data_IF_790771104753
#
_entry.id   IF_790771104753
#
_cell.length_a   1.000
_cell.length_b   1.000
_cell.length_c   1.000
_cell.angle_alpha   90.00
_cell.angle_beta   90.00
_cell.angle_gamma   90.00
#
_symmetry.space_group_name_H-M   'P 1'
#
loop_
_entity.id
_entity.type
_entity.pdbx_description
1 polymer ?
#
# COMPACT_ATOMS: atom_id res chain seq x y z
N UNK A 1 12.23 -56.21 32.30
CA UNK A 1 13.36 -56.04 31.71
C UNK A 1 12.42 -55.96 30.22
N UNK A 2 12.69 -55.08 29.38
CA UNK A 2 12.52 -55.02 27.74
C UNK A 2 12.48 -53.65 27.63
N UNK A 3 13.55 -53.00 26.81
CA UNK A 3 13.42 -51.41 26.45
C UNK A 3 12.98 -51.41 25.05
N UNK A 4 11.92 -50.81 24.36
CA UNK A 4 11.84 -50.66 23.57
C UNK A 4 11.91 -48.87 22.98
N UNK A 5 12.81 -48.90 21.83
CA UNK A 5 13.28 -47.84 21.50
C UNK A 5 12.33 -46.73 21.02
N UNK A 6 12.69 -45.33 21.35
CA UNK A 6 12.38 -43.80 20.77
C UNK A 6 12.61 -43.44 19.23
N UNK A 7 12.18 -44.11 18.62
CA UNK A 7 11.83 -44.20 17.29
C UNK A 7 10.73 -44.62 16.80
N UNK A 8 9.70 -43.66 16.82
CA UNK A 8 8.62 -43.63 15.33
C UNK A 8 7.66 -42.35 16.22
N UNK A 9 7.41 -41.60 15.63
CA UNK A 9 6.95 -40.24 16.10
C UNK A 9 6.15 -40.12 14.45
N UNK A 10 5.31 -40.50 14.06
CA UNK A 10 4.82 -40.10 12.46
C UNK A 10 4.22 -38.79 12.47
N UNK A 11 5.28 -37.67 12.13
CA UNK A 11 5.12 -36.49 11.73
C UNK A 11 4.52 -36.51 9.99
N UNK A 12 3.36 -36.00 10.62
CA UNK A 12 2.29 -35.41 9.60
C UNK A 12 2.64 -34.25 8.92
N UNK A 13 3.90 -34.31 7.87
CA UNK A 13 4.68 -32.93 7.19
C UNK A 13 3.50 -32.95 6.24
N UNK A 14 2.51 -31.82 6.52
CA UNK A 14 1.76 -31.02 5.06
C UNK A 14 2.65 -30.20 4.79
N UNK A 15 3.27 -30.96 3.80
CA UNK A 15 3.69 -30.03 2.90
C UNK A 15 3.05 -28.74 2.14
N UNK A 16 2.75 -27.72 2.87
CA UNK A 16 2.75 -26.37 1.80
C UNK A 16 3.51 -26.60 0.58
N UNK A 17 3.32 -26.71 -0.11
CA UNK A 17 4.22 -26.48 -1.86
C UNK A 17 4.09 -24.88 -1.56
N UNK A 18 4.71 -24.33 -1.14
CA UNK A 18 5.51 -22.96 -1.14
C UNK A 18 6.00 -23.19 -2.29
N UNK A 19 5.20 -23.25 -3.86
CA UNK A 19 5.91 -22.72 -5.10
C UNK A 19 6.75 -21.36 -4.93
N UNK A 20 7.50 -21.41 -4.17
CA UNK A 20 8.80 -20.68 -4.87
C UNK A 20 9.58 -20.95 -6.37
N UNK A 21 8.98 -20.15 -7.11
CA UNK A 21 9.39 -20.19 -8.26
C UNK A 21 10.68 -20.37 -8.22
N UNK A 22 11.45 -21.43 -7.91
CA UNK A 22 13.14 -21.09 -8.35
C UNK A 22 13.38 -20.40 -9.81
N UNK A 23 13.56 -18.82 -9.43
CA UNK A 23 13.87 -18.34 -10.45
C UNK A 23 15.49 -18.92 -10.65
N UNK A 24 15.73 -19.35 -11.65
CA UNK A 24 16.98 -19.54 -12.77
C UNK A 24 17.71 -18.57 -12.44
N UNK A 25 19.15 -18.21 -12.11
CA UNK A 25 19.55 -16.66 -12.62
C UNK A 25 19.42 -16.19 -13.93
N UNK A 26 18.34 -15.33 -14.50
CA UNK A 26 18.48 -14.93 -16.03
C UNK A 26 20.05 -14.80 -16.27
N UNK A 27 20.99 -15.33 -17.64
CA UNK A 27 22.18 -15.44 -17.61
C UNK A 27 22.39 -13.81 -18.00
N UNK A 28 23.64 -13.35 -18.04
CA UNK A 28 23.81 -12.41 -18.09
C UNK A 28 23.72 -12.23 -19.67
N UNK A 29 22.33 -11.57 -20.01
CA UNK A 29 21.97 -11.09 -21.72
C UNK A 29 21.66 -9.84 -21.62
N UNK A 30 21.99 -8.80 -22.00
CA UNK A 30 21.70 -7.45 -22.39
C UNK A 30 20.36 -7.76 -23.47
N UNK A 31 19.32 -8.71 -23.64
CA UNK A 31 19.10 -8.77 -24.45
C UNK A 31 17.92 -9.45 -23.96
N UNK A 32 16.53 -9.44 -24.49
CA UNK A 32 15.78 -10.45 -23.64
C UNK A 32 15.12 -10.92 -24.60
N UNK A 33 15.67 -12.41 -24.60
CA UNK A 33 15.57 -13.93 -25.33
C UNK A 33 14.21 -14.48 -24.90
N UNK A 34 13.66 -15.10 -25.44
CA UNK A 34 12.54 -15.97 -25.87
C UNK A 34 12.40 -16.44 -24.27
N UNK A 35 13.19 -16.57 -23.41
CA UNK A 35 12.74 -17.17 -21.76
C UNK A 35 13.03 -15.98 -21.21
N UNK A 36 13.19 -14.63 -21.17
CA UNK A 36 13.14 -13.55 -20.86
C UNK A 36 11.49 -13.27 -21.45
N UNK A 37 11.18 -13.41 -22.51
CA UNK A 37 9.63 -12.75 -22.79
C UNK A 37 8.73 -13.65 -22.41
N UNK A 38 9.09 -15.06 -22.29
CA UNK A 38 8.06 -15.79 -21.68
C UNK A 38 7.90 -15.67 -20.10
N UNK A 39 9.18 -15.35 -19.56
CA UNK A 39 8.78 -14.64 -18.12
C UNK A 39 8.30 -13.57 -17.64
N UNK A 40 8.43 -12.39 -18.54
CA UNK A 40 7.82 -11.19 -18.55
C UNK A 40 6.52 -11.01 -18.96
N UNK A 41 5.88 -12.33 -19.62
CA UNK A 41 4.37 -12.56 -20.13
C UNK A 41 3.16 -13.13 -19.00
N UNK A 42 4.58 -14.39 -18.53
CA UNK A 42 3.62 -14.90 -17.55
C UNK A 42 3.78 -13.86 -16.40
N UNK A 43 5.00 -13.34 -15.68
CA UNK A 43 4.68 -11.80 -14.75
C UNK A 43 3.41 -11.38 -14.71
N UNK A 44 3.31 -10.74 -16.24
CA UNK A 44 2.44 -9.64 -16.47
C UNK A 44 0.87 -10.16 -16.40
N UNK A 45 0.70 -11.34 -16.99
CA UNK A 45 -0.31 -12.43 -16.20
C UNK A 45 -1.09 -12.49 -15.19
N UNK A 46 0.20 -12.69 -14.43
CA UNK A 46 -0.02 -12.99 -13.19
C UNK A 46 -0.35 -11.83 -12.62
N UNK A 47 0.17 -10.57 -13.17
CA UNK A 47 -0.29 -9.46 -12.10
C UNK A 47 -1.48 -8.85 -12.75
N UNK A 48 -2.05 -9.16 -13.53
CA UNK A 48 -3.08 -8.89 -14.76
C UNK A 48 -4.21 -9.66 -14.15
N UNK A 49 -4.35 -10.72 -13.61
CA UNK A 49 -5.13 -11.58 -12.61
C UNK A 49 -5.75 -11.44 -11.28
N UNK A 50 -4.49 -10.75 -10.54
CA UNK A 50 -5.11 -10.29 -9.63
C UNK A 50 -5.74 -8.50 -9.28
N UNK A 51 -6.14 -8.18 -10.69
CA UNK A 51 -6.60 -6.83 -10.54
C UNK A 51 -8.22 -6.97 -10.70
N UNK A 52 -8.53 -6.52 -9.82
CA UNK A 52 -10.59 -6.21 -9.89
C UNK A 52 -10.83 -5.48 -10.67
N UNK A 53 -10.34 -4.54 -11.43
CA UNK A 53 -10.39 -4.20 -12.88
C UNK A 53 -9.60 -3.81 -13.79
N UNK A 54 -9.70 -4.94 -15.00
CA UNK A 54 -9.37 -4.90 -16.16
C UNK A 54 -8.92 -3.62 -16.61
N UNK A 55 -9.83 -2.71 -16.78
CA UNK A 55 -9.69 -1.24 -17.99
C UNK A 55 -9.54 -0.45 -16.83
N UNK A 56 -9.16 -0.16 -15.88
CA UNK A 56 -8.98 0.95 -14.76
C UNK A 56 -9.91 2.25 -14.86
N UNK A 57 -11.05 1.95 -14.84
CA UNK A 57 -11.78 3.18 -15.28
C UNK A 57 -12.04 3.72 -14.22
N UNK A 58 -12.23 3.73 -13.09
CA UNK A 58 -11.91 4.26 -11.28
C UNK A 58 -11.11 5.77 -11.86
N UNK A 59 -9.87 5.01 -12.19
CA UNK A 59 -8.55 5.59 -11.85
C UNK A 59 -8.09 6.46 -13.27
N UNK A 60 -9.36 6.74 -14.02
CA UNK A 60 -8.95 8.39 -14.83
C UNK A 60 -9.38 9.14 -13.91
N UNK A 61 -8.02 10.03 -14.61
CA UNK A 61 -7.95 11.78 -13.74
C UNK A 61 -9.58 12.94 -14.49
N UNK A 62 -9.99 13.33 -13.39
CA UNK A 62 -11.23 14.22 -13.65
C UNK A 62 -11.41 14.87 -14.10
N UNK A 63 -11.63 15.33 -15.09
CA UNK A 63 -11.27 16.73 -15.79
C UNK A 63 -11.67 18.07 -15.25
N UNK A 64 -12.11 17.61 -13.82
CA UNK A 64 -12.28 18.52 -12.59
C UNK A 64 -10.63 19.05 -12.14
N UNK A 65 -9.71 17.94 -12.47
CA UNK A 65 -8.31 17.98 -12.02
C UNK A 65 -7.98 19.84 -12.38
N UNK A 66 -7.13 20.60 -11.64
CA UNK A 66 -6.52 21.17 -11.69
C UNK A 66 -5.09 21.85 -10.78
N UNK A 67 -3.97 21.79 -11.66
CA UNK A 67 -2.27 22.51 -10.85
C UNK A 67 -2.58 23.40 -9.72
N UNK A 68 -4.20 23.88 -9.81
CA UNK A 68 -4.38 25.40 -8.66
C UNK A 68 -5.31 24.81 -7.51
N UNK A 69 -5.48 23.72 -7.31
CA UNK A 69 -6.52 22.84 -6.56
C UNK A 69 -5.29 22.99 -5.35
N UNK A 70 -6.35 23.47 -4.06
CA UNK A 70 -5.44 23.21 -2.80
C UNK A 70 -5.49 21.57 -3.03
N UNK A 71 -4.36 20.69 -1.98
CA UNK A 71 -4.02 19.67 -1.76
C UNK A 71 -5.26 19.27 -0.87
N UNK A 72 -5.55 17.83 -0.90
CA UNK A 72 -6.34 17.00 -0.27
C UNK A 72 -7.80 17.13 -0.64
N UNK A 73 -8.28 17.86 -2.12
CA UNK A 73 -9.03 17.73 -2.38
C UNK A 73 -9.69 16.88 -3.11
N UNK A 74 -10.88 16.14 -3.08
CA UNK A 74 -11.47 15.04 -3.51
C UNK A 74 -12.13 15.57 -4.71
N UNK A 75 -11.89 14.52 -5.47
CA UNK A 75 -11.79 14.58 -6.90
C UNK A 75 -12.65 14.20 -7.88
N UNK A 76 -13.19 12.82 -7.35
CA UNK A 76 -13.96 11.78 -7.51
C UNK A 76 -13.92 10.67 -6.47
N UNK A 77 -15.17 10.22 -6.00
CA UNK A 77 -15.71 9.21 -5.37
C UNK A 77 -16.62 7.81 -5.54
N UNK A 78 -16.28 7.00 -5.36
CA UNK A 78 -16.96 5.77 -5.27
C UNK A 78 -17.52 5.20 -4.05
N UNK A 79 -18.78 5.91 -3.73
CA UNK A 79 -18.96 6.05 -2.27
C UNK A 79 -18.99 4.26 -1.68
N UNK A 80 -19.59 3.18 -2.17
CA UNK A 80 -19.37 1.77 -1.98
C UNK A 80 -19.07 1.08 -3.15
N UNK A 81 -17.70 0.22 -3.21
CA UNK A 81 -17.06 -0.44 -4.30
C UNK A 81 -18.10 -1.79 -3.99
N UNK A 82 -18.58 -2.29 -5.65
CA UNK A 82 -18.79 -3.30 -6.03
C UNK A 82 -17.48 -4.66 -5.15
N UNK A 83 -17.78 -5.31 -4.53
CA UNK A 83 -16.87 -6.69 -3.91
C UNK A 83 -16.91 -7.55 -5.01
N UNK A 84 -17.65 -7.75 -5.42
CA UNK A 84 -17.94 -8.92 -6.39
C UNK A 84 -16.56 -9.98 -7.16
N UNK A 85 -15.94 -8.77 -7.77
CA UNK A 85 -14.14 -9.05 -8.24
C UNK A 85 -13.22 -8.63 -6.80
N UNK A 86 -13.82 -8.19 -5.98
CA UNK A 86 -12.66 -8.29 -4.48
C UNK A 86 -12.66 -9.93 -3.70
N UNK A 87 -11.54 -9.77 -2.97
CA UNK A 87 -11.53 -10.53 -1.92
C UNK A 87 -10.90 -9.43 -0.71
N UNK A 88 -12.34 -9.13 0.06
CA UNK A 88 -12.34 -8.45 0.86
C UNK A 88 -13.11 -9.29 2.00
N UNK A 89 -12.18 -9.04 3.26
CA UNK A 89 -13.79 -10.09 4.42
C UNK A 89 -14.64 -9.80 3.98
N UNK A 90 -15.80 -10.32 4.86
CA UNK A 90 -16.77 -10.18 5.18
C UNK A 90 -17.30 -9.64 6.20
N UNK A 91 -18.06 -8.69 6.31
CA UNK A 91 -18.39 -7.34 7.83
C UNK A 91 -17.58 -6.01 7.21
N UNK A 92 -17.06 -6.09 5.96
CA UNK A 92 -16.14 -4.91 5.64
C UNK A 92 -17.24 -4.20 4.36
N UNK A 93 -17.15 -3.29 4.02
CA UNK A 93 -16.98 -2.47 2.92
C UNK A 93 -16.34 -1.65 2.52
N UNK A 94 -15.99 -0.68 1.21
CA UNK A 94 -15.02 -0.68 0.69
C UNK A 94 -15.84 0.45 0.14
N UNK A 95 -14.88 1.78 0.00
CA UNK A 95 -14.96 3.11 -1.11
C UNK A 95 -13.66 3.16 -1.67
N UNK A 96 -13.53 4.56 -2.54
CA UNK A 96 -12.33 4.10 -3.32
C UNK A 96 -12.61 5.55 -3.45
N UNK A 97 -11.48 7.00 -3.77
CA UNK A 97 -11.25 8.53 -3.69
C UNK A 97 -10.02 8.49 -4.66
N UNK A 98 -10.45 9.94 -5.52
CA UNK A 98 -9.56 10.24 -6.28
C UNK A 98 -9.37 11.83 -5.88
N UNK A 99 -8.20 11.83 -5.43
CA UNK A 99 -7.99 13.21 -4.28
C UNK A 99 -6.76 14.19 -5.12
N UNK A 100 -6.38 15.25 -4.44
CA UNK A 100 -5.17 15.81 -5.19
C UNK A 100 -3.92 15.63 -3.97
N UNK A 101 -2.59 15.28 -3.96
CA UNK A 101 -1.58 15.27 -3.25
C UNK A 101 -0.54 16.46 -3.75
N UNK A 102 0.69 16.48 -3.13
CA UNK A 102 2.22 17.00 -3.50
C UNK A 102 2.84 16.32 -4.10
N UNK A 103 3.35 16.93 -4.82
CA UNK A 103 4.97 15.45 -5.22
C UNK A 103 6.20 16.40 -4.42
N UNK A 104 7.36 16.09 -4.47
CA UNK A 104 8.42 16.44 -3.80
C UNK A 104 8.85 17.98 -3.89
N UNK A 105 8.22 18.21 -4.88
CA UNK A 105 8.18 19.67 -5.38
C UNK A 105 7.45 20.75 -5.12
N UNK A 106 6.43 20.22 -3.94
CA UNK A 106 5.28 21.02 -3.48
C UNK A 106 4.16 21.12 -5.17
N UNK A 107 4.59 20.32 -6.32
CA UNK A 107 3.20 20.46 -7.39
C UNK A 107 2.07 19.82 -6.98
N UNK A 108 1.12 20.27 -7.44
CA UNK A 108 -0.34 19.36 -6.88
C UNK A 108 -0.51 18.60 -7.74
N UNK A 109 -0.57 17.36 -7.69
CA UNK A 109 -0.94 16.31 -8.46
C UNK A 109 -2.27 15.24 -8.22
N UNK A 110 -2.48 14.50 -8.87
CA UNK A 110 -3.79 13.47 -8.16
C UNK A 110 -3.31 12.28 -8.16
N UNK A 111 -3.78 11.45 -6.88
CA UNK A 111 -3.79 10.07 -6.38
C UNK A 111 -4.62 9.81 -6.27
N UNK A 112 -4.92 8.42 -5.75
CA UNK A 112 -6.29 7.46 -5.36
C UNK A 112 -5.62 6.83 -3.95
N UNK A 113 -6.47 6.50 -3.25
CA UNK A 113 -6.85 5.84 -2.34
C UNK A 113 -7.82 4.80 -2.09
N UNK A 114 -8.22 3.68 -1.10
CA UNK A 114 -9.02 2.83 -1.05
C UNK A 114 -9.69 3.24 0.53
N UNK A 115 -10.72 3.26 1.13
CA UNK A 115 -11.12 3.12 2.32
C UNK A 115 -11.73 1.94 2.83
N UNK A 116 -11.41 1.22 4.00
CA UNK A 116 -12.01 0.39 4.13
C UNK A 116 -12.49 0.85 5.53
N UNK A 117 -13.97 -0.02 5.61
CA UNK A 117 -15.29 0.61 6.44
C UNK A 117 -15.41 -1.21 7.56
N UNK A 118 -15.17 -0.59 8.88
CA UNK A 118 -15.88 -1.57 9.52
C UNK A 118 -17.42 -1.70 9.75
N UNK A 119 -18.03 -2.99 9.84
CA UNK A 119 -19.45 -3.20 10.16
C UNK A 119 -19.52 -2.60 11.70
N UNK A 120 -18.80 -3.07 12.10
CA UNK A 120 -19.02 -2.15 13.99
C UNK A 120 -17.62 -1.37 14.01
N UNK A 121 -18.15 -0.64 14.87
CA UNK A 121 -17.08 0.44 15.81
C UNK A 121 -16.18 -0.31 16.46
N UNK A 122 -15.14 -0.47 16.58
CA UNK A 122 -14.10 -0.20 17.88
C UNK A 122 -14.21 0.68 19.17
N UNK A 123 -14.33 -0.02 20.41
CA UNK A 123 -15.18 1.19 21.45
C UNK A 123 -13.78 1.72 22.26
N UNK A 124 -13.66 3.21 21.31
CA UNK A 124 -12.58 3.96 22.10
C UNK A 124 -12.71 5.03 23.43
N UNK A 125 -14.40 4.56 23.93
CA UNK A 125 -15.34 5.24 25.00
C UNK A 125 -16.60 5.62 24.78
N UNK A 126 -16.63 6.31 25.64
CA UNK A 126 -17.95 7.07 25.77
C UNK A 126 -18.44 8.13 24.92
N UNK A 127 -17.39 8.62 24.42
CA UNK A 127 -17.97 9.96 22.83
C UNK A 127 -17.38 9.58 21.73
N UNK A 128 -16.90 7.86 21.77
CA UNK A 128 -16.63 7.34 20.36
C UNK A 128 -18.09 7.56 19.08
N UNK A 129 -19.71 7.90 19.43
CA UNK A 129 -20.57 8.06 18.78
C UNK A 129 -20.30 9.55 18.21
N UNK A 130 -19.66 10.84 19.07
CA UNK A 130 -19.22 12.28 18.89
C UNK A 130 -17.96 11.81 18.24
N UNK A 131 -16.89 11.04 17.55
CA UNK A 131 -15.49 11.25 17.18
C UNK A 131 -15.72 10.82 16.06
N UNK A 132 -16.77 10.20 15.49
CA UNK A 132 -16.96 9.42 14.24
C UNK A 132 -15.89 8.10 14.54
N UNK A 133 -15.45 7.25 13.17
CA UNK A 133 -14.72 5.77 13.70
C UNK A 133 -13.66 6.49 13.97
N UNK A 134 -13.02 5.31 14.88
CA UNK A 134 -11.20 5.73 14.79
C UNK A 134 -10.57 4.92 13.57
N UNK A 135 -9.74 5.49 12.85
CA UNK A 135 -9.26 5.66 11.26
C UNK A 135 -7.68 5.67 11.74
N UNK A 136 -6.82 4.33 10.89
CA UNK A 136 -5.17 4.45 10.69
C UNK A 136 -5.05 4.80 8.92
N UNK A 137 -4.22 5.90 9.26
CA UNK A 137 -3.75 5.95 7.62
C UNK A 137 -2.86 4.95 7.36
N UNK A 138 -2.95 4.25 6.41
CA UNK A 138 -1.92 3.02 6.37
C UNK A 138 -1.38 3.37 4.87
N UNK A 139 -0.06 3.61 5.06
CA UNK A 139 0.80 3.56 4.17
C UNK A 139 1.53 2.00 3.41
N UNK A 140 1.43 1.17 2.52
CA UNK A 140 1.74 0.32 1.80
C UNK A 140 3.63 0.23 1.57
N UNK A 141 4.08 -0.74 1.69
CA UNK A 141 5.25 -0.98 1.03
C UNK A 141 4.97 -1.47 -0.71
N UNK A 142 6.36 -1.47 -1.05
CA UNK A 142 6.74 -1.73 -2.08
C UNK A 142 5.55 -2.37 -2.69
N UNK A 143 5.05 -2.11 -4.21
CA UNK A 143 4.21 -3.05 -4.96
C UNK A 143 4.49 -2.85 -5.95
N UNK A 144 5.43 -1.92 -6.80
CA UNK A 144 5.87 -2.02 -7.84
C UNK A 144 5.99 -0.49 -8.73
N UNK A 145 5.93 -0.11 -9.40
CA UNK A 145 6.35 1.25 -10.01
C UNK A 145 5.40 1.90 -11.02
N UNK A 146 4.51 1.47 -11.67
CA UNK A 146 3.42 0.85 -12.41
C UNK A 146 1.98 1.08 -12.68
N UNK A 147 1.00 1.83 -13.37
CA UNK A 147 -0.49 2.18 -12.78
C UNK A 147 -1.08 1.13 -12.25
N UNK A 148 -1.00 -0.67 -12.45
CA UNK A 148 -1.45 -1.65 -12.14
C UNK A 148 -1.20 -2.06 -11.16
N UNK A 149 -0.16 -1.35 -10.34
CA UNK A 149 0.65 -1.49 -8.69
C UNK A 149 -0.13 -0.69 -8.22
N UNK A 150 -1.23 0.01 -8.33
CA UNK A 150 -1.86 0.28 -7.11
C UNK A 150 -3.07 -0.55 -6.01
N UNK A 151 -2.59 -0.45 -5.01
CA UNK A 151 -3.11 -1.64 -3.80
C UNK A 151 -5.08 -1.86 -4.41
N UNK A 152 -5.16 -0.54 -4.45
CA UNK A 152 -6.48 -0.26 -4.30
C UNK A 152 -7.50 -0.75 -5.63
N UNK A 153 -6.49 -1.15 -6.64
CA UNK A 153 -6.79 -2.21 -7.88
C UNK A 153 -6.56 -3.80 -8.18
N UNK A 154 -5.74 -3.90 -6.76
CA UNK A 154 -5.83 -5.51 -6.56
C UNK A 154 -6.53 -5.86 -6.08
N UNK A 155 -7.31 -7.18 -6.17
CA UNK A 155 -8.26 -8.26 -5.61
C UNK A 155 -8.43 -7.90 -4.13
N UNK A 156 -6.81 -8.34 -3.60
CA UNK A 156 -7.09 -8.42 -1.94
C UNK A 156 -5.75 -7.24 -1.24
N UNK A 157 -5.91 -5.94 -2.21
CA UNK A 157 -5.83 -4.62 -1.60
C UNK A 157 -4.18 -4.42 -1.74
N UNK A 158 -3.17 -5.42 -2.12
CA UNK A 158 -1.93 -5.86 -1.53
C UNK A 158 -1.88 -6.25 -0.03
N UNK A 159 -0.98 -7.36 0.13
CA UNK A 159 -0.69 -7.72 1.68
C UNK A 159 -1.97 -8.83 2.00
N UNK A 160 -3.07 -9.45 0.88
CA UNK A 160 -3.61 -10.31 1.42
C UNK A 160 -4.23 -10.61 2.95
N UNK A 161 -5.20 -10.02 3.58
CA UNK A 161 -5.56 -10.61 4.69
C UNK A 161 -4.70 -9.88 6.11
N UNK A 162 -3.39 -8.82 5.54
CA UNK A 162 -2.34 -8.34 6.67
C UNK A 162 -3.47 -7.46 7.32
N UNK A 163 -2.29 -6.25 7.56
CA UNK A 163 -2.78 -5.00 8.68
C UNK A 163 -3.85 -4.80 8.26
N UNK A 164 -4.11 -4.22 7.00
CA UNK A 164 -5.32 -2.94 6.75
C UNK A 164 -6.61 -3.84 7.06
N UNK A 165 -6.99 -5.61 6.50
CA UNK A 165 -7.96 -5.98 7.01
C UNK A 165 -7.47 -7.11 8.48
N UNK A 166 -6.94 -6.96 8.85
CA UNK A 166 -6.88 -7.39 10.87
C UNK A 166 -7.08 -5.79 11.57
N UNK A 167 -7.14 -4.64 10.96
CA UNK A 167 -7.48 -3.16 12.17
C UNK A 167 -9.12 -3.07 11.34
N UNK A 168 -9.30 -3.22 10.18
CA UNK A 168 -10.86 -2.94 9.56
C UNK A 168 -11.67 -3.87 10.52
N UNK A 169 -11.03 -5.23 10.58
CA UNK A 169 -11.79 -6.15 11.48
C UNK A 169 -12.42 -5.85 12.55
N UNK A 170 -10.95 -5.44 13.08
CA UNK A 170 -11.25 -4.71 14.75
C UNK A 170 -12.45 -3.63 14.97
N UNK A 171 -12.71 -2.85 13.73
CA UNK A 171 -13.93 -2.05 13.74
C UNK A 171 -13.04 -0.49 13.92
N UNK A 172 -12.23 -0.18 13.35
CA UNK A 172 -11.32 0.42 13.02
C UNK A 172 -11.25 1.28 10.86
N UNK A 173 -11.40 2.20 10.96
CA UNK A 173 -11.92 2.81 9.25
C UNK A 173 -10.29 2.70 9.17
N UNK A 174 -9.66 1.92 7.86
CA UNK A 174 -8.36 2.31 7.04
C UNK A 174 -8.63 3.16 5.94
N UNK A 175 -7.56 4.02 6.07
CA UNK A 175 -7.88 4.95 4.43
C UNK A 175 -6.38 4.70 4.14
N UNK A 176 -6.26 4.14 2.65
CA UNK A 176 -4.87 3.60 2.36
C UNK A 176 -4.54 4.22 1.30
N UNK A 177 -3.67 5.41 0.72
CA UNK A 177 -3.52 6.17 -0.22
C UNK A 177 -2.86 4.74 -1.59
N UNK A 178 -2.61 4.64 -2.70
CA UNK A 178 -1.86 4.00 -3.41
C UNK A 178 -0.46 4.38 -3.98
N UNK A 179 -0.68 5.71 -3.72
CA UNK A 179 0.18 6.87 -4.02
C UNK A 179 0.34 7.39 -5.11
N UNK A 180 0.92 8.43 -5.41
CA UNK A 180 0.84 9.53 -6.84
C UNK A 180 1.45 8.67 -7.99
N UNK A 181 0.90 8.55 -8.74
CA UNK A 181 1.81 7.27 -10.25
C UNK A 181 1.52 6.24 -9.58
N UNK A 182 0.61 5.54 -9.01
CA UNK A 182 -0.13 4.06 -8.66
C UNK A 182 -1.82 4.17 -9.14
N UNK A 183 -2.18 3.49 -10.06
CA UNK A 183 -3.63 3.90 -10.55
C UNK A 183 -3.81 5.01 -10.99
N UNK A 184 -3.83 6.44 -10.94
CA UNK A 184 -4.05 7.42 -11.51
C UNK A 184 -2.33 7.62 -11.40
N UNK A 185 -1.76 7.54 -12.50
CA UNK A 185 -0.91 7.85 -13.44
C UNK A 185 -0.51 8.50 -14.53
N UNK A 186 -1.51 9.24 -14.79
CA UNK A 186 -1.62 10.25 -15.87
C UNK A 186 -2.65 11.36 -15.83
N UNK A 187 -2.40 12.67 -16.33
CA UNK A 187 -3.19 13.88 -15.70
C UNK A 187 -4.01 13.82 -16.96
N UNK A 188 -4.71 14.81 -17.11
CA UNK A 188 -5.90 14.96 -17.85
C UNK A 188 -5.73 15.59 -19.53
N UNK A 189 -4.41 15.68 -19.57
CA UNK A 189 -3.30 16.00 -20.51
C UNK A 189 -2.99 14.90 -21.51
N UNK A 190 -2.58 14.16 -20.12
CA UNK A 190 -1.79 12.67 -21.17
C UNK A 190 -0.48 12.56 -20.78
N UNK A 191 -0.23 13.86 -19.90
CA UNK A 191 1.15 13.62 -19.13
C UNK A 191 1.44 12.47 -17.96
N UNK A 192 2.50 11.45 -18.16
CA UNK A 192 2.77 10.58 -17.14
C UNK A 192 2.92 11.19 -15.47
N UNK A 193 2.49 10.52 -14.83
CA UNK A 193 2.68 10.86 -13.41
C UNK A 193 3.49 9.37 -13.06
N UNK A 194 4.71 9.73 -12.65
CA UNK A 194 6.02 8.38 -12.42
C UNK A 194 5.58 8.21 -10.58
N UNK A 195 5.92 7.06 -10.44
CA UNK A 195 6.03 6.73 -9.37
C UNK A 195 7.07 7.10 -8.83
N UNK A 196 7.15 8.38 -7.58
CA UNK A 196 8.60 8.49 -7.18
C UNK A 196 8.51 7.53 -5.96
N UNK A 197 8.95 6.34 -6.57
CA UNK A 197 9.86 5.10 -5.60
C UNK A 197 10.35 5.89 -4.24
N UNK A 198 10.47 4.69 -3.41
CA UNK A 198 11.20 5.97 -1.64
C UNK A 198 11.30 7.06 -1.58
N UNK A 199 10.65 7.80 -1.99
CA UNK A 199 10.69 9.30 -2.14
C UNK A 199 9.64 9.43 -0.76
N UNK A 200 9.79 9.01 0.52
CA UNK A 200 9.44 9.36 1.94
C UNK A 200 8.53 10.40 1.88
N UNK A 201 8.64 11.70 1.53
CA UNK A 201 8.53 12.95 2.13
C UNK A 201 7.07 13.18 0.70
N UNK A 202 7.47 12.82 -0.11
CA UNK A 202 6.02 12.63 -1.29
C UNK A 202 4.81 11.70 -0.60
N UNK A 203 5.19 10.66 -0.18
CA UNK A 203 4.82 9.63 0.21
C UNK A 203 3.67 9.39 1.52
N UNK A 204 4.49 10.69 2.45
CA UNK A 204 3.86 11.36 3.33
C UNK A 204 2.90 12.37 3.12
N UNK A 205 2.66 13.07 2.53
CA UNK A 205 1.92 13.80 1.62
C UNK A 205 0.59 13.11 1.05
N UNK A 206 0.99 12.30 0.03
CA UNK A 206 -0.11 11.43 -0.22
C UNK A 206 -1.15 10.85 1.25
N UNK A 207 -0.63 10.24 2.01
CA UNK A 207 -1.19 9.79 3.52
C UNK A 207 -1.90 10.92 3.79
N UNK A 208 -1.47 11.73 4.21
CA UNK A 208 -1.48 13.27 4.70
C UNK A 208 -3.03 13.92 4.23
N UNK A 209 -2.50 13.72 2.89
CA UNK A 209 -4.19 14.62 1.48
C UNK A 209 -5.05 13.17 1.90
N UNK A 210 -4.32 11.79 1.51
CA UNK A 210 -5.54 10.45 1.48
C UNK A 210 -6.45 11.42 3.18
N UNK A 211 -6.00 11.28 4.18
CA UNK A 211 -6.61 11.68 5.29
C UNK A 211 -7.36 12.89 5.55
N UNK A 212 -6.93 14.11 4.86
CA UNK A 212 -7.74 14.96 4.42
C UNK A 212 -8.99 14.56 3.67
N UNK A 213 -8.86 14.31 2.56
CA UNK A 213 -9.87 14.27 1.35
C UNK A 213 -11.19 12.76 1.94
N UNK A 214 -10.69 11.57 2.53
CA UNK A 214 -11.46 10.68 3.22
C UNK A 214 -12.23 11.50 4.35
N UNK A 215 -11.99 12.32 4.95
CA UNK A 215 -12.73 13.07 5.72
C UNK A 215 -13.35 14.51 5.40
N UNK A 216 -13.35 14.45 4.27
CA UNK A 216 -14.52 15.26 3.15
C UNK A 216 -14.82 14.71 2.76
N UNK A 217 -14.80 13.63 2.07
CA UNK A 217 -15.54 12.61 1.41
C UNK A 217 -16.87 11.98 2.48
N UNK A 218 -16.25 11.84 3.12
CA UNK A 218 -17.18 10.87 4.66
C UNK A 218 -17.47 11.51 5.62
N UNK A 219 -18.06 13.15 6.17
CA UNK A 219 -17.91 13.66 7.37
C UNK A 219 -18.91 13.08 7.91
N UNK A 220 -19.89 12.11 7.96
CA UNK A 220 -20.77 11.56 8.39
C UNK A 220 -20.14 10.41 9.66
N UNK A 221 -18.90 9.96 9.11
CA UNK A 221 -18.00 8.79 9.62
C UNK A 221 -16.93 8.92 10.24
N UNK A 222 -16.52 9.76 9.69
CA UNK A 222 -14.94 10.16 9.35
C UNK A 222 -14.87 12.09 9.93
N UNK A 223 -14.63 12.33 10.85
CA UNK A 223 -14.69 13.58 11.58
C UNK A 223 -13.05 13.96 11.69
N UNK A 224 -13.67 15.43 10.68
CA UNK A 224 -12.67 16.38 10.69
C UNK A 224 -11.44 16.28 11.62
N UNK A 225 -11.75 16.22 12.95
CA UNK A 225 -11.15 16.35 13.83
C UNK A 225 -10.70 14.78 14.82
N UNK A 226 -11.38 13.77 14.16
CA UNK A 226 -11.38 12.49 14.79
C UNK A 226 -10.03 11.85 15.28
N UNK A 227 -10.11 11.31 16.03
CA UNK A 227 -8.29 10.24 16.19
C UNK A 227 -8.12 9.49 15.25
N UNK A 228 -6.96 9.44 14.89
CA UNK A 228 -6.32 8.80 14.06
C UNK A 228 -4.80 8.47 14.09
N UNK A 229 -4.20 7.43 13.43
CA UNK A 229 -2.97 7.04 13.57
C UNK A 229 -2.02 7.12 12.47
N UNK A 230 -0.73 7.25 12.03
CA UNK A 230 -0.60 6.70 10.74
C UNK A 230 0.46 5.51 10.53
N UNK A 231 0.44 4.46 9.80
CA UNK A 231 0.71 3.57 10.04
C UNK A 231 1.76 2.74 8.92
N UNK A 232 2.73 2.58 8.36
CA UNK A 232 3.25 1.80 6.99
C UNK A 232 4.39 0.62 7.25
N UNK A 233 4.15 0.25 6.19
CA UNK A 233 5.40 -1.03 6.24
C UNK A 233 6.50 -1.02 4.68
N UNK A 234 7.82 -1.27 5.00
CA UNK A 234 8.66 -1.43 4.40
C UNK A 234 9.10 0.17 3.57
N UNK A 235 8.67 0.51 2.37
CA UNK A 235 8.59 1.57 1.84
C UNK A 235 7.57 2.48 2.49
N UNK A 236 6.07 2.18 2.67
CA UNK A 236 5.63 2.87 3.64
C UNK A 236 5.82 3.29 5.03
N UNK A 237 6.70 2.64 5.36
CA UNK A 237 7.43 2.18 6.51
C UNK A 237 8.46 3.95 6.69
N UNK A 238 9.13 4.04 5.62
CA UNK A 238 9.84 5.32 5.67
C UNK A 238 8.62 6.26 5.01
N UNK A 239 7.57 6.15 4.21
CA UNK A 239 6.40 7.20 4.16
C UNK A 239 5.97 7.49 5.53
N UNK A 240 5.42 6.79 6.39
CA UNK A 240 4.79 6.58 7.73
C UNK A 240 6.05 7.46 8.73
N UNK A 241 7.24 7.23 8.42
CA UNK A 241 8.21 7.85 9.55
C UNK A 241 8.21 9.25 8.25
N UNK A 242 8.05 9.99 7.54
CA UNK A 242 8.45 11.10 6.92
C UNK A 242 7.03 12.02 7.08
N UNK A 243 5.83 11.01 7.57
CA UNK A 243 4.49 11.85 8.23
C UNK A 243 4.82 11.98 9.61
N UNK A 244 5.69 11.79 10.49
CA UNK A 244 5.68 11.89 11.55
C UNK A 244 6.46 13.37 11.74
N UNK A 245 7.38 13.23 10.77
CA UNK A 245 8.32 14.88 10.43
C UNK A 245 7.53 15.31 9.86
N UNK A 246 6.55 15.51 9.05
CA UNK A 246 5.95 16.49 8.56
C UNK A 246 5.23 16.79 9.62
N UNK A 247 4.38 16.27 10.20
CA UNK A 247 3.84 16.45 11.66
C UNK A 247 4.21 17.79 12.65
N UNK A 248 5.14 17.87 12.62
CA UNK A 248 6.14 18.98 13.10
C UNK A 248 5.64 20.34 12.59
N UNK A 249 5.95 20.16 11.24
CA UNK A 249 5.47 21.61 10.75
C UNK A 249 4.21 21.71 9.83
N UNK A 250 3.39 20.74 9.72
CA UNK A 250 2.14 20.71 8.66
C UNK A 250 1.33 20.01 9.67
N UNK A 251 0.91 19.90 10.81
CA UNK A 251 0.22 19.07 11.68
C UNK A 251 -1.15 19.32 11.01
N UNK A 252 -1.57 17.82 11.13
CA UNK A 252 -3.48 17.45 10.95
C UNK A 252 -4.51 17.08 12.15
N UNK A 253 -5.42 17.76 12.80
CA UNK A 253 -5.83 17.40 13.48
C UNK A 253 -6.22 16.34 14.00
N UNK A 254 -6.44 15.83 14.96
CA UNK A 254 -6.63 14.04 15.12
C UNK A 254 -5.70 13.48 15.20
N UNK A 255 -4.31 13.59 14.90
CA UNK A 255 -3.15 12.44 15.13
C UNK A 255 -2.69 12.27 16.46
N UNK A 256 -2.95 11.15 16.77
CA UNK A 256 -2.53 10.13 17.75
C UNK A 256 -1.20 9.95 17.97
N UNK A 257 -0.46 9.41 16.35
CA UNK A 257 1.17 8.54 16.69
C UNK A 257 1.29 8.40 15.50
N UNK A 258 2.10 7.48 15.03
CA UNK A 258 3.29 6.80 14.00
C UNK A 258 3.37 5.05 14.43
N UNK A 259 3.31 4.12 13.53
CA UNK A 259 3.94 2.98 13.80
C UNK A 259 4.33 2.75 12.55
N UNK A 260 5.95 2.88 12.62
CA UNK A 260 6.64 2.62 11.24
C UNK A 260 7.35 1.29 11.08
N UNK A 261 6.76 0.39 10.56
CA UNK A 261 7.58 -1.22 10.71
C UNK A 261 8.53 -1.13 9.49
N UNK A 262 9.40 -1.88 10.10
CA UNK A 262 10.55 -1.89 8.26
C UNK A 262 11.15 -0.85 7.70
N UNK A 263 10.72 0.33 8.11
CA UNK A 263 11.24 1.81 7.75
C UNK A 263 12.77 1.56 6.63
N UNK A 264 12.16 2.16 5.31
CA UNK A 264 13.31 2.49 4.54
C UNK A 264 13.91 4.19 4.77
N UNK A 265 14.93 4.00 5.72
CA UNK A 265 15.43 5.46 6.00
C UNK A 265 16.82 5.73 5.30
N UNK A 266 17.63 4.68 4.40
CA UNK A 266 18.75 5.11 3.92
C UNK A 266 19.26 4.05 2.98
N UNK A 267 18.29 4.87 2.15
CA UNK A 267 17.62 4.27 0.92
C UNK A 267 19.11 4.47 -0.51
N UNK A 268 20.39 5.23 -0.02
CA UNK A 268 21.56 5.53 -0.85
C UNK A 268 22.51 4.82 -0.10
N UNK A 269 22.34 4.23 1.48
CA UNK A 269 23.64 3.63 1.74
C UNK A 269 23.38 1.52 1.66
N UNK A 270 21.60 1.62 1.64
CA UNK A 270 21.23 0.13 1.47
C UNK A 270 21.33 -0.07 0.03
N UNK A 271 21.33 0.97 -0.82
CA UNK A 271 21.72 0.88 -2.71
C UNK A 271 23.49 0.39 -2.44
N UNK A 272 24.07 1.26 -1.84
CA UNK A 272 25.49 1.02 -2.17
C UNK A 272 25.72 -0.36 -1.64
N UNK A 273 25.84 -0.66 -0.45
CA UNK A 273 25.57 -1.90 0.23
C UNK A 273 25.15 -3.22 -0.24
N UNK A 274 23.99 -3.10 -1.02
CA UNK A 274 23.25 -3.99 -1.90
C UNK A 274 24.26 -4.66 -3.21
N UNK A 275 24.73 -3.49 -3.93
CA UNK A 275 25.72 -3.40 -5.12
C UNK A 275 27.41 -3.64 -4.78
N UNK A 276 28.00 -3.17 -3.61
CA UNK A 276 29.04 -3.96 -2.86
C UNK A 276 28.87 -5.27 -2.69
N UNK A 277 28.07 -6.12 -2.26
CA UNK A 277 27.53 -7.13 -1.46
C UNK A 277 27.17 -8.14 -2.84
N UNK A 278 26.87 -7.88 -4.18
CA UNK A 278 26.22 -8.69 -5.24
C UNK A 278 24.89 -9.16 -4.86
N UNK A 279 24.35 -8.41 -3.69
CA UNK A 279 22.99 -8.93 -2.52
C UNK A 279 21.88 -8.42 -3.92
N UNK A 280 22.55 -7.64 -5.12
CA UNK A 280 21.07 -6.76 -6.19
C UNK A 280 21.55 -7.58 -7.12
N UNK A 281 20.99 -8.80 -7.48
CA UNK A 281 20.49 -9.21 -8.42
C UNK A 281 19.69 -8.63 -9.07
N UNK A 282 19.40 -7.99 -10.61
CA UNK A 282 18.17 -7.52 -10.90
C UNK A 282 17.07 -7.86 -11.07
N UNK A 283 16.50 -9.22 -10.59
CA UNK A 283 15.68 -10.34 -10.03
C UNK A 283 15.64 -10.40 -8.89
N UNK A 284 16.63 -9.95 -7.65
CA UNK A 284 16.62 -10.00 -6.41
C UNK A 284 15.48 -8.35 -6.10
N UNK A 285 16.16 -7.33 -6.53
CA UNK A 285 15.53 -6.30 -6.23
C UNK A 285 13.79 -6.12 -6.41
N UNK A 286 12.64 -6.97 -7.11
CA UNK A 286 11.85 -7.48 -6.79
C UNK A 286 11.12 -8.83 -6.20
N UNK A 287 11.88 -9.34 -5.47
CA UNK A 287 12.17 -10.10 -4.22
C UNK A 287 12.78 -9.74 -3.06
N UNK A 288 14.19 -8.92 -2.73
CA UNK A 288 14.64 -9.20 -1.88
C UNK A 288 13.74 -8.29 -0.50
N UNK A 289 12.45 -8.10 -0.57
CA UNK A 289 11.82 -7.65 0.49
C UNK A 289 11.54 -8.46 1.66
N UNK A 290 12.41 -9.62 1.50
CA UNK A 290 11.42 -10.64 2.37
C UNK A 290 12.28 -11.43 3.42
N UNK A 291 13.84 -11.10 3.38
CA UNK A 291 14.98 -12.16 3.72
C UNK A 291 15.75 -11.07 4.08
N UNK A 292 15.95 -10.17 5.07
CA UNK A 292 16.80 -9.92 5.91
C UNK A 292 16.43 -9.26 7.41
N UNK A 293 15.11 -9.41 7.84
CA UNK A 293 14.87 -8.67 9.41
C UNK A 293 14.68 -9.57 10.37
N UNK A 294 15.13 -10.51 10.17
CA UNK A 294 15.26 -11.45 11.55
C UNK A 294 17.17 -12.03 11.95
N UNK A 295 18.47 -11.41 10.89
CA UNK A 295 19.39 -11.92 12.12
C UNK A 295 20.12 -9.95 12.24
N UNK A 296 19.98 -9.68 13.38
CA UNK A 296 20.51 -9.23 14.49
C UNK A 296 19.26 -8.03 15.23
N UNK A 297 18.64 -9.23 16.55
CA UNK A 297 18.34 -8.94 17.74
C UNK A 297 19.05 -9.96 18.40
#
# INVERSE_FOLDING_TARGET
MFTISLKSAVALLLLSASSAVAQNSFPDTTTCDTTCQDGALNASSFISEQQSDPTFSFYKTPSSFSTKLAPGVVLKTEDVTNLDNYVVPSGLTMSRIIYTTEDLDGKVIPASAYVLWPYSTFPTGPDTAKKGLPMVAWAHGTTGTFKPCAPSSYRALQYHFQVPFALALQGIAVVAPDYAGHGVSELPNGDAIPHSWVTAPAHANDLAFAVTAARSAFPDLLSSNGPFVAMGHSQGGGASWAFVERQAKKPLKGYKGTVSIAPVTKILDDYAYGTENSIASPGLLAQSAVIDSISKI
#
